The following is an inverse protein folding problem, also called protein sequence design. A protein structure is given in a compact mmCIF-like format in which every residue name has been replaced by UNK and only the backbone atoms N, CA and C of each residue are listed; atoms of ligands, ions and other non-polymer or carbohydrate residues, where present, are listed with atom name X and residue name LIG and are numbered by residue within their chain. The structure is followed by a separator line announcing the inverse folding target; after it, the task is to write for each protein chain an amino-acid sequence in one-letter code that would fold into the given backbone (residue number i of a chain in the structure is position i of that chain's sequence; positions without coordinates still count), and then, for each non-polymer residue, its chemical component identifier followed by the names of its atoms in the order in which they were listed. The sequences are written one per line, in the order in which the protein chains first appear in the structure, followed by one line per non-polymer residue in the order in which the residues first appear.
data_IF_130560733426
#
_entry.id   IF_130560733426
#
_cell.length_a   1.000
_cell.length_b   1.000
_cell.length_c   1.000
_cell.angle_alpha   90.00
_cell.angle_beta   90.00
_cell.angle_gamma   90.00
#
_symmetry.space_group_name_H-M   'P 1'
#
loop_
_entity.id
_entity.type
_entity.pdbx_description
1 polymer ?
#
# COMPACT_ATOMS: atom_id res chain seq x y z
N UNK A 1 -2.37 10.50 -7.56
CA UNK A 1 -0.73 10.52 -8.11
C UNK A 1 0.14 9.40 -7.53
N UNK A 2 0.78 8.57 -8.08
CA UNK A 2 1.54 7.31 -7.13
C UNK A 2 2.65 8.39 -6.34
N UNK A 3 2.40 7.38 -5.15
CA UNK A 3 3.65 7.87 -4.41
C UNK A 3 5.06 7.42 -4.11
N UNK A 4 4.82 5.71 -4.16
CA UNK A 4 5.82 4.78 -4.81
C UNK A 4 5.07 3.80 -5.58
N UNK A 5 6.11 3.24 -6.28
CA UNK A 5 6.11 2.13 -7.55
C UNK A 5 6.85 1.25 -7.16
N UNK A 6 6.59 -0.09 -7.82
CA UNK A 6 7.42 -1.18 -7.46
C UNK A 6 8.49 -1.29 -9.21
N UNK A 7 9.70 -0.89 -8.37
CA UNK A 7 10.26 -0.74 -9.66
C UNK A 7 11.35 -2.54 -10.04
N UNK A 8 11.38 -2.74 -11.15
CA UNK A 8 11.30 -4.26 -11.64
C UNK A 8 12.73 -4.85 -11.09
N UNK A 9 13.85 -3.90 -10.65
CA UNK A 9 14.72 -4.82 -9.91
C UNK A 9 14.83 -4.34 -8.43
N UNK A 10 13.49 -4.53 -7.76
CA UNK A 10 13.01 -4.72 -6.77
C UNK A 10 12.19 -5.71 -6.26
N UNK A 11 11.95 -6.63 -7.68
CA UNK A 11 11.21 -8.08 -7.74
C UNK A 11 11.97 -9.42 -7.44
N UNK A 12 11.41 -9.96 -6.94
CA UNK A 12 12.02 -10.96 -6.36
C UNK A 12 11.78 -12.23 -7.38
N UNK A 13 10.84 -11.77 -8.41
CA UNK A 13 10.60 -13.11 -9.42
C UNK A 13 10.46 -14.19 -9.07
N UNK A 14 9.47 -13.52 -7.45
CA UNK A 14 8.53 -15.22 -7.04
C UNK A 14 7.14 -13.99 -7.40
N UNK A 15 6.36 -15.10 -8.21
CA UNK A 15 5.04 -14.48 -8.49
C UNK A 15 4.16 -13.86 -7.04
N UNK A 16 3.63 -14.82 -6.32
CA UNK A 16 2.98 -14.43 -5.06
C UNK A 16 3.71 -13.37 -4.17
N UNK A 17 4.57 -13.33 -3.98
CA UNK A 17 5.59 -12.47 -3.30
C UNK A 17 5.63 -11.35 -4.11
N UNK A 18 5.87 -10.99 -4.89
CA UNK A 18 5.92 -9.81 -6.16
C UNK A 18 4.37 -9.11 -5.71
N UNK A 19 3.36 -9.86 -6.41
CA UNK A 19 2.00 -9.21 -6.20
C UNK A 19 1.49 -8.97 -4.40
N UNK A 20 2.38 -9.78 -3.74
CA UNK A 20 2.05 -9.40 -2.44
C UNK A 20 2.60 -8.01 -1.48
N UNK A 21 3.88 -7.51 -2.39
CA UNK A 21 4.46 -6.04 -2.13
C UNK A 21 3.53 -4.80 -3.10
N UNK A 22 3.10 -5.31 -4.57
CA UNK A 22 2.02 -4.72 -4.89
C UNK A 22 1.05 -4.06 -4.19
N UNK A 23 0.31 -5.09 -3.94
CA UNK A 23 -0.98 -4.82 -3.10
C UNK A 23 -0.17 -4.09 -1.86
N UNK A 24 0.95 -4.15 -1.47
CA UNK A 24 1.20 -3.11 -0.11
C UNK A 24 1.57 -1.44 -0.68
N UNK A 25 2.16 -1.46 -1.77
CA UNK A 25 2.51 -0.56 -2.30
C UNK A 25 0.94 0.27 -3.04
N UNK A 26 -0.16 -0.03 -3.33
CA UNK A 26 -1.21 0.07 -3.47
C UNK A 26 -2.24 0.62 -2.16
N UNK A 27 -1.84 0.02 -0.93
CA UNK A 27 -2.20 0.65 0.15
C UNK A 27 -1.54 1.65 0.76
N UNK A 28 -0.54 2.12 0.37
CA UNK A 28 0.43 3.19 0.67
C UNK A 28 -0.10 4.40 -0.45
N UNK A 29 -0.24 4.23 -1.44
CA UNK A 29 -0.34 5.06 -2.35
C UNK A 29 -2.14 5.68 -2.21
N UNK A 30 -2.98 4.48 -2.20
CA UNK A 30 -4.48 4.86 -1.39
C UNK A 30 -4.67 5.68 -0.25
N UNK A 31 -3.67 5.43 0.41
CA UNK A 31 -3.52 6.58 1.67
C UNK A 31 -3.17 7.73 1.35
N UNK A 32 -1.68 7.98 0.25
CA UNK A 32 -1.52 9.32 0.38
C UNK A 32 -2.58 9.88 -0.76
N UNK A 33 -3.27 9.68 -1.47
CA UNK A 33 -4.45 10.15 -2.42
C UNK A 33 -5.36 10.28 -1.22
N UNK A 34 -5.64 9.72 -0.36
CA UNK A 34 -6.98 10.04 0.33
C UNK A 34 -6.54 11.49 1.44
N UNK A 35 -4.90 11.52 1.57
CA UNK A 35 -4.48 12.59 2.06
C UNK A 35 -4.43 13.76 1.51
N UNK A 36 -4.34 13.57 0.10
CA UNK A 36 -4.23 14.75 -0.60
C UNK A 36 -5.60 15.26 -1.31
N UNK A 37 -6.88 14.70 -1.12
CA UNK A 37 -8.03 14.63 -1.33
C UNK A 37 -8.75 15.13 -0.11
N UNK A 38 -7.75 15.29 1.03
CA UNK A 38 -8.11 16.03 2.10
C UNK A 38 -9.91 15.12 2.95
N UNK A 39 -9.79 13.83 2.72
CA UNK A 39 -10.34 12.91 3.24
C UNK A 39 -10.65 12.69 4.70
N UNK A 40 -11.64 12.06 5.16
CA UNK A 40 -12.74 12.63 6.31
C UNK A 40 -11.07 11.62 7.70
N UNK A 41 -11.22 11.98 8.61
CA UNK A 41 -10.11 10.86 9.38
C UNK A 41 -10.77 9.50 9.29
N UNK A 42 -11.90 9.42 9.72
CA UNK A 42 -12.82 7.92 9.42
C UNK A 42 -12.14 7.01 8.48
N UNK A 43 -11.98 7.61 7.12
CA UNK A 43 -11.47 7.29 6.01
C UNK A 43 -9.90 6.93 5.76
N UNK A 44 -9.07 7.61 6.94
CA UNK A 44 -7.53 7.51 6.73
C UNK A 44 -7.20 6.43 7.69
N UNK A 45 -8.28 6.55 8.87
CA UNK A 45 -7.77 5.33 10.03
C UNK A 45 -8.09 4.14 9.64
N UNK A 46 -9.03 4.12 8.84
CA UNK A 46 -9.57 2.30 7.85
C UNK A 46 -8.51 2.36 7.10
N UNK A 47 -7.99 3.05 6.13
CA UNK A 47 -6.74 2.59 5.22
C UNK A 47 -5.65 2.24 5.89
N UNK A 48 -5.22 3.08 7.36
CA UNK A 48 -3.69 2.66 8.26
C UNK A 48 -4.52 1.63 8.88
N UNK A 49 -5.94 1.22 9.14
CA UNK A 49 -5.73 0.12 9.83
C UNK A 49 -5.36 -1.34 8.69
N UNK A 50 -5.66 -1.28 7.44
CA UNK A 50 -5.57 -2.24 6.76
C UNK A 50 -4.17 -2.21 6.06
N UNK A 51 -3.30 -1.13 6.19
CA UNK A 51 -1.82 -1.26 6.10
C UNK A 51 -1.51 -1.54 7.44
N UNK A 52 -1.55 -1.78 8.67
CA UNK A 52 -1.11 -2.24 9.79
C UNK A 52 -1.52 -3.73 9.55
N UNK A 53 -2.51 -4.34 9.42
CA UNK A 53 -3.15 -5.61 9.36
C UNK A 53 -2.40 -6.20 8.44
N UNK A 54 -2.21 -5.36 6.49
CA UNK A 54 -1.58 -6.22 5.88
C UNK A 54 -0.20 -7.09 5.95
N UNK A 55 0.34 -5.68 6.98
CA UNK A 55 2.20 -5.75 7.14
C UNK A 55 2.20 -6.54 8.21
N UNK A 56 1.32 -6.87 8.92
CA UNK A 56 1.45 -8.19 10.16
C UNK A 56 1.31 -9.41 9.69
N UNK A 57 0.56 -10.05 8.43
CA UNK A 57 0.27 -10.57 7.72
C UNK A 57 1.25 -10.92 6.60
N UNK A 58 2.10 -10.45 6.03
CA UNK A 58 3.28 -10.47 5.33
C UNK A 58 4.15 -10.88 6.03
N UNK A 59 4.93 -10.50 7.31
CA UNK A 59 5.82 -10.50 7.65
C UNK A 59 5.71 -12.28 8.71
#
# INVERSE_FOLDING_TARGET
MELVRLEDHLKLNIPEIDAQHETLISLINRLHESMLEEADRAALDGLLSELLEYTRSHC
#
